data_IF_806477088080
#
_entry.id   IF_806477088080
#
_cell.length_a   1.000
_cell.length_b   1.000
_cell.length_c   1.000
_cell.angle_alpha   90.00
_cell.angle_beta   90.00
_cell.angle_gamma   90.00
#
_symmetry.space_group_name_H-M   'P 1'
#
loop_
_entity.id
_entity.type
_entity.pdbx_description
1 polymer ?
#
# COMPACT_ATOMS: atom_id res chain seq x y z
N UNK A 1 19.04 16.68 -0.42
CA UNK A 1 18.92 15.40 -0.87
C UNK A 1 19.35 14.40 0.23
N UNK A 2 20.53 14.71 1.07
CA UNK A 2 20.83 13.68 2.23
C UNK A 2 19.93 13.41 3.26
N UNK A 3 18.78 15.06 3.45
CA UNK A 3 18.27 14.63 4.55
C UNK A 3 17.07 13.99 4.45
N UNK A 4 16.34 14.19 3.65
CA UNK A 4 15.04 13.57 3.06
C UNK A 4 15.44 11.91 3.52
N UNK A 5 16.81 11.48 2.00
CA UNK A 5 16.83 10.10 2.49
C UNK A 5 17.07 9.42 3.68
N UNK A 6 17.71 10.23 4.37
CA UNK A 6 18.40 9.66 6.02
C UNK A 6 16.51 9.18 6.47
N UNK A 7 15.84 10.58 6.52
CA UNK A 7 14.20 10.59 6.63
C UNK A 7 14.03 8.88 6.26
N UNK A 8 13.69 8.41 4.94
CA UNK A 8 13.73 7.29 4.62
C UNK A 8 14.37 5.84 5.07
N UNK A 9 15.51 6.36 5.13
CA UNK A 9 16.76 4.85 5.99
C UNK A 9 15.69 4.78 7.27
N UNK A 10 15.28 6.08 8.00
CA UNK A 10 15.30 5.77 9.62
C UNK A 10 13.58 5.13 9.76
N UNK A 11 12.47 5.63 8.62
CA UNK A 11 11.56 4.56 8.37
C UNK A 11 11.55 3.29 8.44
N UNK A 12 12.71 2.86 7.50
CA UNK A 12 12.98 1.62 7.24
C UNK A 12 13.63 1.06 8.41
N UNK A 13 14.32 1.76 8.79
CA UNK A 13 14.88 1.02 10.78
C UNK A 13 13.89 0.55 11.52
N UNK A 14 12.61 1.61 11.41
CA UNK A 14 11.51 1.83 11.97
C UNK A 14 10.49 0.43 12.03
N UNK A 15 10.54 0.24 10.67
CA UNK A 15 9.64 -0.84 10.32
C UNK A 15 10.27 -2.10 10.52
N UNK A 16 11.24 -2.25 10.65
CA UNK A 16 12.27 -3.31 11.06
C UNK A 16 12.57 -3.47 12.13
N UNK A 17 12.19 -2.58 13.38
CA UNK A 17 12.39 -3.08 14.38
C UNK A 17 10.78 -3.41 14.83
N UNK A 18 9.66 -3.11 14.32
CA UNK A 18 8.35 -4.03 14.48
C UNK A 18 8.50 -5.03 13.48
N UNK A 19 9.24 -5.87 12.98
CA UNK A 19 9.45 -7.27 11.92
C UNK A 19 8.56 -7.98 12.64
N UNK A 20 8.44 -8.01 13.68
CA UNK A 20 7.04 -9.42 13.54
C UNK A 20 5.80 -8.71 13.43
N UNK A 21 5.27 -7.38 13.73
CA UNK A 21 4.10 -6.54 13.55
C UNK A 21 4.32 -6.83 11.38
N UNK A 22 4.96 -6.07 11.27
CA UNK A 22 5.22 -6.87 9.66
C UNK A 22 4.72 -7.96 9.17
N UNK A 23 5.53 -8.53 9.30
CA UNK A 23 5.52 -10.24 9.09
C UNK A 23 3.68 -10.47 9.46
N UNK A 24 3.37 -10.79 10.32
CA UNK A 24 1.97 -10.61 10.81
C UNK A 24 1.27 -9.92 10.06
N UNK A 25 1.34 -8.72 10.02
CA UNK A 25 -0.22 -7.93 8.69
C UNK A 25 -0.06 -8.73 7.36
N UNK A 26 1.35 -8.88 6.65
CA UNK A 26 2.02 -9.69 5.16
C UNK A 26 2.03 -11.00 5.55
N UNK A 27 1.23 -11.60 6.78
CA UNK A 27 0.84 -12.95 6.35
C UNK A 27 -0.55 -12.89 6.40
N UNK A 28 -1.44 -11.74 6.80
CA UNK A 28 -2.63 -11.96 6.92
C UNK A 28 -3.82 -11.48 5.42
N UNK A 29 -2.71 -11.66 4.56
CA UNK A 29 -3.03 -11.00 3.03
C UNK A 29 -2.85 -12.14 2.51
N UNK A 30 -2.90 -13.48 3.24
CA UNK A 30 -2.71 -14.92 2.20
C UNK A 30 -3.87 -15.38 2.64
N UNK A 31 -4.88 -15.18 3.60
CA UNK A 31 -6.21 -15.53 4.17
C UNK A 31 -7.42 -14.92 3.16
N UNK A 32 -7.23 -13.76 2.24
CA UNK A 32 -8.30 -13.33 1.69
C UNK A 32 -8.08 -13.92 0.22
N UNK A 33 -6.67 -14.31 -0.30
CA UNK A 33 -6.29 -14.36 -1.55
C UNK A 33 -6.58 -16.53 -1.56
N UNK A 34 -6.35 -16.98 -0.23
CA UNK A 34 -7.09 -18.38 -0.34
C UNK A 34 -8.73 -18.30 -0.47
N UNK A 35 -9.61 -17.56 0.38
CA UNK A 35 -10.25 -17.29 0.30
C UNK A 35 -11.13 -17.49 -1.48
N UNK A 36 -10.33 -15.74 -2.24
CA UNK A 36 -10.22 -15.92 -3.60
C UNK A 36 -10.09 -17.30 -5.05
N UNK A 37 -9.05 -18.18 -4.12
CA UNK A 37 -8.76 -18.98 -4.80
C UNK A 37 -10.17 -20.11 -4.32
N UNK A 38 -10.64 -20.47 -3.31
CA UNK A 38 -11.64 -21.62 -3.16
C UNK A 38 -13.20 -20.57 -3.72
N UNK A 39 -13.39 -19.68 -3.70
CA UNK A 39 -14.27 -19.37 -4.04
C UNK A 39 -14.43 -19.49 -5.28
N UNK A 40 -13.77 -18.84 -6.50
CA UNK A 40 -13.28 -19.12 -8.03
C UNK A 40 -13.48 -19.96 -8.18
N UNK A 41 -12.36 -21.48 -7.62
CA UNK A 41 -12.77 -22.71 -8.18
C UNK A 41 -13.58 -23.39 -7.99
N UNK A 42 -14.51 -23.15 -7.26
CA UNK A 42 -15.91 -23.50 -7.18
C UNK A 42 -16.86 -23.06 -8.35
N UNK A 43 -16.87 -22.12 -7.81
CA UNK A 43 -17.63 -21.10 -8.80
C UNK A 43 -17.75 -21.37 -10.56
N UNK A 44 -16.07 -22.07 -11.14
CA UNK A 44 -16.11 -22.00 -11.84
C UNK A 44 -16.58 -23.82 -12.20
N UNK A 45 -16.69 -24.33 -11.17
CA UNK A 45 -16.62 -26.07 -11.50
C UNK A 45 -17.87 -26.64 -12.50
N UNK A 46 -18.61 -25.81 -12.01
CA UNK A 46 -19.97 -25.89 -12.72
C UNK A 46 -20.01 -25.44 -14.42
N UNK A 47 -18.61 -25.10 -14.71
CA UNK A 47 -18.88 -24.28 -16.44
C UNK A 47 -18.80 -23.12 -16.77
N UNK A 48 -19.36 -22.26 -15.44
CA UNK A 48 -20.06 -21.07 -15.99
C UNK A 48 -18.52 -20.16 -15.99
N UNK A 49 -18.55 -19.29 -16.48
CA UNK A 49 -17.56 -18.17 -16.96
C UNK A 49 -18.30 -16.50 -16.20
N UNK A 50 -17.38 -16.07 -15.29
CA UNK A 50 -17.79 -14.23 -15.00
C UNK A 50 -17.36 -13.25 -16.22
N UNK A 51 -18.39 -13.07 -17.05
CA UNK A 51 -17.89 -12.10 -18.01
C UNK A 51 -16.69 -12.62 -18.84
N UNK A 52 -15.77 -12.06 -19.48
CA UNK A 52 -14.45 -12.83 -19.58
C UNK A 52 -13.36 -12.89 -19.35
N UNK A 53 -13.64 -13.20 -18.10
CA UNK A 53 -12.45 -13.49 -16.95
C UNK A 53 -12.17 -15.10 -17.02
N UNK A 54 -10.95 -15.25 -17.00
CA UNK A 54 -10.67 -17.00 -16.57
C UNK A 54 -10.58 -17.01 -15.52
N UNK A 55 -10.55 -18.58 -15.11
CA UNK A 55 -10.22 -18.79 -13.52
C UNK A 55 -8.60 -18.32 -13.34
N UNK A 56 -8.05 -17.99 -14.44
CA UNK A 56 -6.29 -17.88 -14.06
C UNK A 56 -6.50 -16.33 -13.96
N UNK A 57 -7.19 -15.67 -14.83
CA UNK A 57 -6.92 -14.11 -14.69
C UNK A 57 -7.63 -13.86 -13.58
N UNK A 58 -8.77 -14.05 -13.09
CA UNK A 58 -9.30 -13.69 -11.62
C UNK A 58 -8.26 -13.75 -10.54
N UNK A 59 -7.08 -15.15 -10.81
CA UNK A 59 -6.31 -15.73 -9.89
C UNK A 59 -5.07 -14.34 -9.74
N UNK A 60 -4.53 -13.74 -11.23
CA UNK A 60 -3.79 -13.23 -11.52
C UNK A 60 -4.04 -11.73 -10.95
N UNK A 61 -5.51 -11.14 -11.13
CA UNK A 61 -6.43 -9.55 -10.98
C UNK A 61 -5.89 -9.55 -9.45
N UNK A 62 -6.60 -10.75 -8.45
CA UNK A 62 -6.31 -10.42 -7.31
C UNK A 62 -5.05 -10.60 -6.58
N UNK A 63 -4.21 -11.71 -7.07
CA UNK A 63 -2.94 -11.56 -6.50
C UNK A 63 -2.51 -10.03 -5.98
N UNK A 64 -2.37 -9.27 -7.48
CA UNK A 64 -2.32 -7.86 -8.08
C UNK A 64 -2.77 -6.94 -7.05
N UNK A 65 -3.87 -7.40 -6.99
CA UNK A 65 -5.00 -6.17 -6.32
C UNK A 65 -4.86 -6.18 -4.89
N UNK A 66 -4.58 -7.59 -4.34
CA UNK A 66 -3.96 -7.62 -3.14
C UNK A 66 -2.82 -7.37 -2.24
N UNK A 67 -1.67 -7.19 -3.24
CA UNK A 67 -0.73 -7.01 -2.98
C UNK A 67 -0.70 -5.35 -2.96
N UNK A 68 -1.06 -4.38 -4.03
CA UNK A 68 -1.23 -3.04 -4.00
C UNK A 68 -2.08 -2.71 -2.61
N UNK A 69 -2.92 -3.05 -2.59
CA UNK A 69 -4.09 -2.58 -1.05
C UNK A 69 -3.11 -3.14 -0.16
N UNK A 70 -2.51 -3.80 0.45
CA UNK A 70 -1.25 -3.91 1.22
C UNK A 70 -0.46 -3.47 1.44
N UNK A 71 -0.23 -3.03 0.25
CA UNK A 71 1.20 -2.05 0.18
C UNK A 71 1.39 -0.86 0.31
N UNK A 72 -0.43 0.30 -0.75
CA UNK A 72 -0.18 1.18 -0.50
C UNK A 72 -0.61 1.91 0.88
N UNK A 73 0.34 3.04 0.93
CA UNK A 73 0.63 3.77 2.78
C UNK A 73 -0.60 4.11 2.97
N UNK A 74 -1.17 3.66 4.40
CA UNK A 74 -2.08 3.86 5.34
C UNK A 74 -0.96 4.97 6.49
N UNK A 75 0.03 4.66 6.59
CA UNK A 75 0.81 4.36 7.63
C UNK A 75 1.71 6.22 7.76
N UNK A 76 1.53 6.84 6.92
CA UNK A 76 1.89 8.77 7.23
C UNK A 76 0.49 9.48 7.98
N UNK A 77 -0.27 9.04 7.39
CA UNK A 77 -1.63 9.73 7.39
C UNK A 77 -1.90 10.34 9.11
N UNK A 78 -1.87 9.52 9.95
CA UNK A 78 -1.73 9.47 11.21
C UNK A 78 -1.08 10.59 12.11
N UNK A 79 0.15 10.41 11.34
CA UNK A 79 1.07 11.56 11.82
C UNK A 79 1.20 12.56 11.57
N UNK A 80 0.67 12.92 10.18
CA UNK A 80 1.07 14.20 9.85
C UNK A 80 -0.64 15.10 10.24
N UNK A 81 -1.59 14.48 10.45
CA UNK A 81 -2.75 15.11 10.74
C UNK A 81 -2.56 15.32 12.69
N UNK A 82 -1.50 14.23 13.47
CA UNK A 82 -1.24 14.64 14.89
C UNK A 82 -0.48 16.16 14.92
N UNK A 83 0.62 16.23 13.60
CA UNK A 83 1.82 17.51 13.94
C UNK A 83 1.51 18.52 13.35
N UNK A 84 0.02 18.34 12.57
CA UNK A 84 -0.69 19.76 11.94
C UNK A 84 -1.36 20.09 13.30
N UNK A 85 -2.51 19.33 13.96
CA UNK A 85 -3.37 19.52 15.64
C UNK A 85 -2.53 20.21 16.68
N UNK A 86 -1.76 19.40 16.92
CA UNK A 86 -0.54 19.85 17.95
C UNK A 86 0.52 20.57 17.53
N UNK A 87 0.17 21.57 16.73
CA UNK A 87 1.37 22.79 16.30
C UNK A 87 2.64 22.33 15.95
N UNK A 88 3.18 20.91 16.12
CA UNK A 88 4.10 20.79 14.96
C UNK A 88 4.82 20.95 13.73
N UNK A 89 3.58 21.56 13.33
CA UNK A 89 3.71 22.15 11.75
C UNK A 89 4.73 23.38 12.07
N UNK A 90 4.88 24.08 13.22
CA UNK A 90 5.72 24.95 12.69
C UNK A 90 6.81 24.85 13.00
N UNK A 91 7.18 23.77 13.74
CA UNK A 91 8.91 23.32 13.92
C UNK A 91 9.54 23.03 12.19
N UNK A 92 8.33 22.59 11.30
CA UNK A 92 8.85 22.37 10.01
C UNK A 92 9.24 23.67 9.13
N UNK A 93 7.96 24.65 9.44
CA UNK A 93 7.87 25.85 8.73
C UNK A 93 9.49 26.66 9.41
N UNK A 94 10.04 26.33 10.41
CA UNK A 94 11.31 27.41 10.95
C UNK A 94 12.56 26.67 10.54
N UNK A 95 11.92 25.43 10.28
CA UNK A 95 13.52 24.71 9.52
C UNK A 95 13.70 25.03 8.16
N UNK A 96 14.97 24.73 7.87
CA UNK A 96 15.00 24.40 6.06
C UNK A 96 14.40 23.31 5.71
N UNK A 97 13.35 22.68 5.78
CA UNK A 97 12.83 21.38 5.36
C UNK A 97 11.16 21.51 5.29
N UNK A 98 10.96 20.83 4.16
CA UNK A 98 9.79 20.24 3.27
C UNK A 98 8.85 19.62 4.07
N UNK A 99 7.47 20.07 4.82
CA UNK A 99 6.69 19.75 5.60
C UNK A 99 6.41 17.92 4.49
N UNK A 100 5.84 18.40 3.23
CA UNK A 100 5.66 17.37 2.06
C UNK A 100 6.54 16.53 1.69
N UNK A 101 7.87 17.04 1.17
CA UNK A 101 8.63 16.15 1.11
C UNK A 101 9.80 15.13 2.35
N UNK A 102 9.52 15.42 3.19
CA UNK A 102 9.70 14.82 4.72
C UNK A 102 8.51 13.71 4.52
N UNK A 103 7.51 13.83 4.23
CA UNK A 103 6.49 12.97 4.62
C UNK A 103 6.44 11.70 2.88
N UNK A 104 6.91 12.88 2.24
CA UNK A 104 7.02 11.83 0.34
C UNK A 104 8.04 10.67 1.22
N UNK A 105 9.19 11.10 1.71
CA UNK A 105 10.44 10.21 1.71
C UNK A 105 10.06 9.14 3.21
N UNK A 106 9.18 9.12 4.00
CA UNK A 106 8.93 8.27 4.92
C UNK A 106 8.13 7.47 4.20
N UNK A 107 6.78 8.13 4.22
CA UNK A 107 5.75 7.32 2.93
C UNK A 107 6.48 6.09 2.14
N UNK A 108 7.67 6.52 1.04
CA UNK A 108 8.44 6.05 0.23
C UNK A 108 9.22 4.79 0.62
N UNK A 109 9.68 5.42 1.84
CA UNK A 109 10.70 4.16 2.92
C UNK A 109 9.97 3.33 3.31
N UNK A 110 8.78 3.34 3.89
CA UNK A 110 7.63 2.54 4.30
C UNK A 110 7.10 1.60 3.37
N UNK A 111 6.70 2.08 2.55
CA UNK A 111 6.36 1.35 1.29
C UNK A 111 7.40 0.49 0.47
N UNK A 112 8.36 0.86 0.25
CA UNK A 112 9.57 -0.12 0.20
C UNK A 112 9.30 -1.17 0.82
N UNK A 113 9.28 -1.28 2.50
CA UNK A 113 9.66 -2.38 3.11
C UNK A 113 8.59 -2.81 3.07
N UNK A 114 7.26 -2.27 2.90
CA UNK A 114 5.81 -3.14 3.25
C UNK A 114 5.91 -4.32 1.56
N UNK A 115 6.17 -3.52 0.28
CA UNK A 115 6.32 -4.34 -0.78
C UNK A 115 7.40 -5.02 -0.64
N UNK A 116 8.29 -5.08 -0.23
CA UNK A 116 9.39 -6.43 -0.29
C UNK A 116 9.13 -7.08 0.91
N UNK A 117 8.40 -7.27 1.95
CA UNK A 117 7.95 -8.21 2.96
C UNK A 117 6.87 -8.61 2.18
N UNK A 118 5.88 -8.21 1.60
CA UNK A 118 4.38 -8.54 0.72
C UNK A 118 4.88 -9.61 -0.45
N UNK A 119 5.81 -8.76 -0.75
CA UNK A 119 5.99 -9.86 -2.13
C UNK A 119 7.17 -11.01 -1.39
N UNK A 120 7.74 -11.06 -0.62
CA UNK A 120 8.55 -11.95 0.44
C UNK A 120 7.71 -12.99 0.62
N UNK A 121 6.30 -12.91 1.22
CA UNK A 121 5.25 -13.34 1.40
C UNK A 121 4.39 -14.06 0.59
N UNK A 122 3.88 -13.09 -0.72
CA UNK A 122 3.27 -13.66 -1.83
C UNK A 122 3.39 -14.74 -2.94
N UNK A 123 5.14 -14.18 -3.19
CA UNK A 123 6.09 -15.02 -4.00
C UNK A 123 5.77 -16.64 -3.97
N UNK A 124 6.30 -17.17 -2.95
CA UNK A 124 6.20 -18.52 -2.62
C UNK A 124 4.83 -18.95 -2.37
N UNK A 125 3.51 -18.19 -1.62
CA UNK A 125 2.16 -18.64 -2.34
C UNK A 125 2.00 -18.53 -3.65
N UNK A 126 2.35 -17.50 -4.42
CA UNK A 126 1.77 -17.76 -5.96
C UNK A 126 2.73 -18.95 -6.92
N UNK A 127 3.99 -18.76 -6.34
CA UNK A 127 4.66 -20.77 -6.63
C UNK A 127 3.38 -21.61 -6.63
N UNK A 128 3.25 -22.00 -5.91
CA UNK A 128 2.28 -23.18 -4.85
C UNK A 128 1.30 -23.11 -6.33
N UNK A 129 0.49 -21.90 -6.19
CA UNK A 129 -0.70 -21.68 -7.23
C UNK A 129 -0.34 -21.56 -8.62
N UNK A 130 1.25 -21.87 -9.42
CA UNK A 130 1.49 -20.99 -10.35
C UNK A 130 1.09 -21.42 -11.57
N UNK A 131 0.30 -22.72 -11.57
CA UNK A 131 -0.57 -23.21 -12.77
C UNK A 131 -1.75 -22.33 -12.77
N UNK A 132 -2.30 -21.61 -11.67
CA UNK A 132 -3.32 -20.66 -11.84
C UNK A 132 -2.95 -19.01 -12.54
N UNK A 133 -1.33 -19.00 -12.26
CA UNK A 133 -0.51 -17.44 -12.26
C UNK A 133 -0.94 -16.97 -13.98
N UNK A 134 -0.98 -16.33 -14.54
CA UNK A 134 -0.98 -15.55 -16.13
C UNK A 134 0.40 -14.36 -15.64
N UNK A 135 1.20 -14.68 -15.71
CA UNK A 135 2.33 -13.30 -15.65
C UNK A 135 1.67 -12.29 -17.21
N UNK A 136 1.66 -11.37 -17.16
CA UNK A 136 1.14 -10.18 -17.89
C UNK A 136 2.79 -10.17 -18.91
N UNK A 137 2.17 -9.65 -20.10
CA UNK A 137 3.69 -9.35 -20.79
C UNK A 137 4.42 -8.01 -20.30
N UNK A 138 5.19 -8.17 -20.67
CA UNK A 138 6.52 -7.28 -19.94
C UNK A 138 6.13 -6.11 -20.27
N UNK A 139 5.46 -5.57 -21.60
CA UNK A 139 4.59 -4.14 -21.83
C UNK A 139 3.51 -3.74 -21.11
N UNK A 140 2.91 -4.61 -20.72
CA UNK A 140 1.67 -4.45 -19.45
C UNK A 140 2.18 -4.26 -18.37
N UNK A 141 3.17 -5.48 -18.01
CA UNK A 141 3.72 -4.94 -16.73
C UNK A 141 4.29 -3.62 -16.25
N UNK A 142 5.32 -3.61 -17.15
CA UNK A 142 5.80 -1.84 -17.06
C UNK A 142 4.75 -0.46 -17.01
N UNK A 143 3.03 -0.92 -18.13
CA UNK A 143 2.70 0.01 -17.71
C UNK A 143 2.04 0.14 -16.69
N UNK A 144 1.34 -1.12 -15.96
CA UNK A 144 0.86 -1.36 -14.69
C UNK A 144 1.57 -0.37 -13.76
N UNK A 145 2.97 -0.82 -13.77
CA UNK A 145 3.87 -0.56 -12.70
C UNK A 145 3.67 1.14 -12.74
N UNK A 146 4.21 1.68 -14.07
CA UNK A 146 3.89 3.13 -14.25
C UNK A 146 2.54 3.92 -13.60
N UNK A 147 1.17 3.33 -13.79
CA UNK A 147 0.00 3.93 -13.38
C UNK A 147 0.27 3.24 -12.09
N UNK A 148 1.10 2.41 -11.43
CA UNK A 148 0.79 2.22 -10.08
C UNK A 148 1.67 3.50 -8.84
N UNK A 149 2.53 3.67 -9.90
CA UNK A 149 3.51 4.93 -9.55
C UNK A 149 2.72 6.28 -9.70
N UNK A 150 1.86 6.66 -10.76
CA UNK A 150 1.28 7.52 -10.76
C UNK A 150 0.04 7.42 -9.25
N UNK A 151 -0.84 6.28 -9.25
CA UNK A 151 -1.79 5.89 -8.44
C UNK A 151 -1.41 6.36 -6.94
N UNK A 152 0.06 5.76 -6.77
CA UNK A 152 0.68 6.12 -5.64
C UNK A 152 0.78 7.64 -4.86
N UNK A 153 1.33 8.58 -6.44
CA UNK A 153 1.47 9.44 -5.97
C UNK A 153 0.24 10.40 -5.90
N UNK A 154 -0.67 10.25 -6.47
CA UNK A 154 -2.20 10.79 -6.36
C UNK A 154 -2.98 10.59 -5.03
N UNK A 155 -2.30 9.32 -4.21
CA UNK A 155 -3.22 8.94 -3.15
C UNK A 155 -2.19 9.74 -2.25
N UNK A 156 -1.06 9.61 -2.33
CA UNK A 156 -0.16 10.76 -1.29
C UNK A 156 -0.24 12.05 -1.28
N UNK A 157 -0.65 12.55 -2.39
CA UNK A 157 -1.38 14.52 -3.06
C UNK A 157 -2.17 14.71 -2.00
N UNK A 158 -3.39 13.53 -2.57
CA UNK A 158 -5.21 13.94 -2.01
C UNK A 158 -5.05 13.87 -0.27
N UNK A 159 -4.36 12.56 0.14
CA UNK A 159 -4.31 12.24 1.88
C UNK A 159 -3.67 13.30 2.51
N UNK A 160 -2.40 13.94 2.02
CA UNK A 160 -1.50 15.47 2.23
C UNK A 160 -3.04 16.57 2.52
N UNK A 161 -3.82 16.92 1.25
CA UNK A 161 -5.00 17.61 1.42
C UNK A 161 -5.97 16.92 2.49
N UNK A 162 -6.12 16.45 2.58
CA UNK A 162 -6.88 15.33 3.43
C UNK A 162 -6.38 16.28 5.42
N UNK A 163 -5.39 15.78 5.00
CA UNK A 163 -4.48 15.90 6.37
C UNK A 163 -4.50 17.39 6.70
N UNK A 164 -3.91 18.54 5.85
CA UNK A 164 -4.44 19.90 6.15
C UNK A 164 -5.81 20.35 6.82
N UNK A 165 -6.74 19.11 6.46
CA UNK A 165 -8.01 19.99 6.98
C UNK A 165 -8.17 19.64 8.62
N UNK A 166 -7.04 18.62 8.95
CA UNK A 166 -6.80 18.41 10.07
C UNK A 166 -6.58 19.64 11.49
N UNK A 167 -6.11 20.92 10.88
CA UNK A 167 -6.66 22.03 11.24
C UNK A 167 -7.43 22.72 11.80
N UNK A 168 -8.49 22.74 11.32
CA UNK A 168 -9.98 23.36 11.24
C UNK A 168 -10.90 21.81 12.29
N UNK A 169 -10.61 21.20 11.77
CA UNK A 169 -11.69 19.49 11.96
C UNK A 169 -11.15 18.94 13.23
N UNK A 170 -9.77 18.92 13.65
CA UNK A 170 -9.54 18.75 14.77
C UNK A 170 -8.85 17.12 14.68
N UNK A 171 -9.93 16.45 14.11
CA UNK A 171 -9.41 14.74 13.81
C UNK A 171 -10.16 14.67 12.30
N UNK A 172 -9.25 14.67 11.16
CA UNK A 172 -9.92 13.98 10.52
C UNK A 172 -10.07 12.80 9.70
N UNK A 173 -9.58 11.56 10.96
CA UNK A 173 -10.28 10.46 11.09
C UNK A 173 -11.68 9.87 10.48
N UNK A 174 -12.96 11.07 10.93
CA UNK A 174 -13.98 11.21 10.29
C UNK A 174 -14.59 10.46 8.79
N UNK A 175 -13.25 11.18 7.99
CA UNK A 175 -13.01 11.45 6.57
C UNK A 175 -11.84 10.35 6.34
N UNK A 176 -11.20 10.10 7.02
CA UNK A 176 -10.40 8.60 6.37
C UNK A 176 -11.41 7.11 6.67
N UNK A 177 -12.41 7.17 7.48
CA UNK A 177 -13.14 5.86 7.01
C UNK A 177 -14.04 5.93 6.09
N UNK A 178 -14.08 7.21 5.22
CA UNK A 178 -14.98 7.20 3.56
C UNK A 178 -14.18 7.23 2.56
N UNK A 179 -12.40 6.42 2.80
CA UNK A 179 -11.88 6.33 1.89
C UNK A 179 -10.93 5.07 1.95
N UNK A 180 -10.86 4.36 3.37
CA UNK A 180 -10.56 3.23 3.23
C UNK A 180 -10.62 2.40 4.43
N UNK A 181 -11.15 1.25 4.55
CA UNK A 181 -11.17 0.39 5.77
C UNK A 181 -9.65 -0.22 6.09
N UNK A 182 -9.64 0.31 7.57
CA UNK A 182 -8.21 -0.50 8.32
C UNK A 182 -8.25 -0.49 9.24
#
# INVERSE_FOLDING_TARGET
>A
MTKYLTAAKNEIKLNFRYRFNLLAFSTGLLFPLLGYVFLWKTAYSGGGRVGEYSLNGLFTYYFWALFLDYTLPVFAYGDMAWNIKSGGLTLFLVRPFSFLFYYVSIIAGGTLVWATVNLAVLVPFGMIFARYFIFPGLTDFLIGLLFTAIGYFLALLLGFVINLLAFYLGDPSGFRGLYGWG
#
